data_IF_299642799566
#
_entry.id   IF_299642799566
#
_cell.length_a   1.000
_cell.length_b   1.000
_cell.length_c   1.000
_cell.angle_alpha   90.00
_cell.angle_beta   90.00
_cell.angle_gamma   90.00
#
_symmetry.space_group_name_H-M   'P 1'
#
loop_
_entity.id
_entity.type
_entity.pdbx_description
1 polymer ?
#
# COMPACT_ATOMS: atom_id res chain seq x y z
N UNK A 1 -8.60 -10.78 -3.92
CA UNK A 1 -7.69 -10.18 -3.36
C UNK A 1 -6.07 -9.75 -3.71
N UNK A 2 -5.23 -9.08 -3.85
CA UNK A 2 -3.96 -8.53 -4.27
C UNK A 2 -3.80 -7.86 -2.20
N UNK A 3 -2.42 -7.54 -2.49
CA UNK A 3 -1.85 -7.23 -1.13
C UNK A 3 -0.27 -6.45 -1.23
N UNK A 4 -0.08 -5.61 -1.41
CA UNK A 4 1.33 -5.05 -2.15
C UNK A 4 1.87 -4.75 -0.69
N UNK A 5 3.60 -4.97 -0.59
CA UNK A 5 4.16 -4.40 0.16
C UNK A 5 5.14 -3.77 -0.55
N UNK A 6 5.31 -2.67 -0.78
CA UNK A 6 6.51 -1.74 -1.00
C UNK A 6 7.58 -0.91 -0.07
N UNK A 7 8.56 -1.69 -0.06
CA UNK A 7 10.10 -1.23 0.60
C UNK A 7 10.89 0.06 -0.05
N UNK A 8 10.44 1.11 0.15
CA UNK A 8 11.28 2.46 -0.66
C UNK A 8 12.88 2.11 -0.64
N UNK A 9 13.52 1.97 -1.23
CA UNK A 9 15.09 1.92 -1.27
C UNK A 9 15.70 3.37 -0.89
N UNK A 10 15.18 4.46 -0.80
CA UNK A 10 15.53 5.84 -0.89
C UNK A 10 16.80 6.27 -1.25
N UNK A 11 18.06 6.94 -0.62
CA UNK A 11 19.13 7.51 -1.44
C UNK A 11 19.88 5.62 -1.55
N UNK A 12 19.85 4.92 -1.35
CA UNK A 12 20.54 3.87 -0.95
C UNK A 12 20.56 2.49 -2.11
N UNK A 13 19.53 2.29 -2.54
CA UNK A 13 19.18 1.02 -3.63
C UNK A 13 17.92 1.07 -4.39
N UNK A 14 17.67 -0.10 -4.75
CA UNK A 14 16.32 -0.18 -5.41
C UNK A 14 15.60 -0.73 -4.29
N UNK A 15 13.59 -0.46 -4.59
CA UNK A 15 12.91 -0.26 -3.83
C UNK A 15 12.91 -2.02 -3.67
N UNK A 16 12.13 -2.83 -2.39
CA UNK A 16 11.62 -4.08 -2.50
C UNK A 16 9.88 -3.90 -2.50
N UNK A 17 9.91 -4.98 -3.95
CA UNK A 17 8.31 -5.27 -4.02
C UNK A 17 7.74 -6.46 -3.77
N UNK A 18 6.75 -6.59 -3.11
CA UNK A 18 5.93 -8.09 -2.64
C UNK A 18 4.64 -8.24 -3.31
N UNK A 19 3.88 -8.68 -4.12
CA UNK A 19 2.66 -9.18 -4.40
C UNK A 19 1.80 -10.69 -3.81
N UNK A 20 0.96 -10.72 -2.83
CA UNK A 20 0.80 -11.57 -2.83
C UNK A 20 -0.98 -11.92 -3.33
N UNK A 21 -1.26 -13.14 -3.61
CA UNK A 21 -2.73 -13.16 -3.81
C UNK A 21 -3.13 -14.29 -2.78
N UNK A 22 -4.25 -13.51 -2.46
CA UNK A 22 -5.59 -14.07 -1.22
C UNK A 22 -5.69 -15.43 -2.68
N UNK A 23 -5.71 -16.82 -1.47
CA UNK A 23 -6.69 -17.78 -2.45
C UNK A 23 -6.96 -18.61 -1.37
N UNK A 24 -8.85 -18.64 -1.06
CA UNK A 24 -9.87 -19.48 -0.70
C UNK A 24 -9.10 -21.00 -0.58
N UNK A 25 -8.84 -21.76 0.23
CA UNK A 25 -8.41 -22.90 -0.44
C UNK A 25 -9.75 -23.92 0.62
N UNK A 26 -9.73 -24.91 0.67
CA UNK A 26 -10.68 -25.74 1.47
C UNK A 26 -10.02 -25.68 2.85
N UNK A 27 -8.96 -25.59 3.04
CA UNK A 27 -8.44 -25.25 4.51
C UNK A 27 -8.81 -24.01 4.79
N UNK A 28 -9.18 -23.17 4.38
CA UNK A 28 -9.23 -21.22 4.77
C UNK A 28 -8.74 -21.16 3.55
N UNK A 29 -8.42 -19.41 3.95
CA UNK A 29 -7.58 -18.45 3.39
C UNK A 29 -5.59 -18.61 3.49
N UNK A 30 -5.40 -18.77 2.07
CA UNK A 30 -4.28 -18.41 1.83
C UNK A 30 -3.50 -17.35 1.51
N UNK A 31 -2.37 -17.13 1.75
CA UNK A 31 -1.62 -15.56 1.30
C UNK A 31 -0.36 -17.29 0.03
N UNK A 32 -0.30 -16.51 -0.78
CA UNK A 32 0.69 -16.98 -2.02
C UNK A 32 1.81 -15.59 -2.74
N UNK A 33 2.94 -15.84 -2.61
CA UNK A 33 3.47 -14.80 -3.32
C UNK A 33 3.22 -15.16 -5.23
N UNK A 34 2.56 -13.90 -5.57
CA UNK A 34 2.86 -13.65 -6.72
C UNK A 34 3.64 -13.36 -7.28
N UNK A 35 4.73 -12.37 -7.04
CA UNK A 35 5.43 -11.81 -7.88
C UNK A 35 6.57 -11.00 -6.47
N UNK A 36 7.71 -11.48 -6.77
CA UNK A 36 8.91 -10.32 -5.78
C UNK A 36 10.51 -9.65 -6.61
N UNK A 37 10.31 -8.98 -6.28
CA UNK A 37 11.53 -7.99 -7.21
C UNK A 37 11.61 -6.68 -6.68
N UNK A 38 12.83 -6.12 -7.12
CA UNK A 38 13.37 -5.22 -6.93
C UNK A 38 13.41 -4.28 -7.84
N UNK A 39 12.86 -2.69 -7.28
CA UNK A 39 13.03 -1.52 -8.31
C UNK A 39 13.61 -0.36 -8.40
N UNK A 40 14.53 0.18 -9.32
CA UNK A 40 15.18 1.48 -8.88
C UNK A 40 14.06 2.75 -9.32
N UNK A 41 13.50 2.96 -9.70
CA UNK A 41 12.87 3.86 -10.51
C UNK A 41 11.36 4.02 -9.66
N UNK A 42 10.27 4.98 -9.50
CA UNK A 42 8.95 5.07 -9.34
C UNK A 42 8.37 4.27 -10.55
N UNK A 43 8.72 5.19 -11.59
CA UNK A 43 7.95 4.86 -12.89
C UNK A 43 7.80 3.56 -13.00
N UNK A 44 8.99 2.60 -12.89
CA UNK A 44 8.99 0.90 -12.65
C UNK A 44 8.24 0.09 -11.87
N UNK A 45 7.83 1.11 -10.44
CA UNK A 45 7.08 0.37 -9.12
C UNK A 45 5.91 0.22 -9.85
N UNK A 46 5.72 1.82 -10.28
CA UNK A 46 3.99 1.59 -11.24
C UNK A 46 3.81 1.00 -11.90
N UNK A 47 5.04 0.28 -12.91
CA UNK A 47 4.62 -0.41 -13.98
C UNK A 47 4.08 -1.71 -13.62
N UNK A 48 5.26 -1.68 -12.75
CA UNK A 48 4.69 -3.15 -11.84
C UNK A 48 3.82 -3.10 -11.54
N UNK A 49 3.27 -2.42 -10.64
CA UNK A 49 1.99 -2.41 -10.10
C UNK A 49 0.51 -2.54 -11.29
N UNK A 50 0.95 -1.78 -12.24
CA UNK A 50 -0.54 -1.84 -13.19
C UNK A 50 -0.10 -3.58 -13.99
N UNK A 51 1.11 -3.70 -13.89
CA UNK A 51 1.11 -5.03 -14.79
C UNK A 51 0.29 -6.06 -14.14
N UNK A 52 -0.17 -6.15 -12.95
CA UNK A 52 -0.92 -7.08 -12.20
C UNK A 52 -1.67 -7.08 -10.96
N UNK A 53 -2.07 -5.78 -11.50
CA UNK A 53 -3.63 -5.00 -10.45
C UNK A 53 -4.35 -4.90 -11.61
N UNK A 54 -5.49 -5.61 -11.65
CA UNK A 54 -6.21 -5.89 -12.94
C UNK A 54 -7.18 -4.27 -12.42
N UNK A 55 -8.00 -3.77 -13.24
CA UNK A 55 -8.67 -2.14 -13.18
C UNK A 55 -9.47 -2.52 -12.54
N UNK A 56 -10.03 -3.83 -12.24
CA UNK A 56 -11.66 -3.83 -11.69
C UNK A 56 -11.46 -4.60 -10.48
N UNK A 57 -10.00 -5.01 -9.77
CA UNK A 57 -9.74 -5.52 -8.12
C UNK A 57 -9.17 -4.59 -7.85
N UNK A 58 -10.20 -4.06 -6.55
CA UNK A 58 -9.41 -3.10 -5.12
C UNK A 58 -8.29 -4.55 -4.83
N UNK A 59 -7.25 -3.49 -4.32
CA UNK A 59 -5.23 -4.03 -4.09
C UNK A 59 -6.01 -3.00 -2.57
N UNK A 60 -5.19 -4.07 -1.76
CA UNK A 60 -4.82 -2.88 -0.42
C UNK A 60 -2.88 -2.74 -0.50
N UNK A 61 -2.52 -1.88 -0.64
CA UNK A 61 -0.76 -1.64 -0.91
C UNK A 61 -0.68 -0.81 0.15
N UNK A 62 0.87 -1.45 1.29
CA UNK A 62 1.72 -1.08 2.12
C UNK A 62 2.48 -0.90 1.50
N UNK A 63 2.82 0.71 2.13
CA UNK A 63 4.16 0.89 1.47
C UNK A 63 5.05 1.35 3.03
N UNK A 64 6.09 1.09 3.01
CA UNK A 64 7.38 1.19 3.77
C UNK A 64 7.77 2.50 4.05
N UNK A 65 7.24 4.24 3.80
CA UNK A 65 7.52 5.12 3.65
C UNK A 65 6.75 5.59 4.12
N UNK A 66 6.76 7.20 4.89
CA UNK A 66 5.69 8.32 5.18
C UNK A 66 5.45 8.47 3.52
N UNK A 67 3.91 8.38 3.51
CA UNK A 67 3.11 9.14 2.25
C UNK A 67 2.44 10.06 3.03
N UNK A 68 2.38 11.38 1.98
CA UNK A 68 1.55 12.02 2.05
C UNK A 68 0.68 12.02 0.63
N UNK A 69 -0.86 11.36 1.75
CA UNK A 69 -1.44 11.63 0.90
C UNK A 69 -2.64 12.87 0.84
N UNK A 70 -2.42 13.93 -0.02
CA UNK A 70 -3.70 15.01 0.39
C UNK A 70 -5.35 14.69 0.43
N UNK A 71 -6.15 15.42 0.70
CA UNK A 71 -7.53 15.56 1.02
C UNK A 71 -7.69 17.13 0.31
N UNK A 72 -8.76 16.35 -0.45
CA UNK A 72 -9.79 17.42 -1.48
C UNK A 72 -9.94 18.40 -0.63
N UNK A 73 -10.95 18.01 0.59
CA UNK A 73 -11.57 18.78 2.07
C UNK A 73 -11.48 17.69 3.30
N UNK A 74 -11.07 18.31 4.20
CA UNK A 74 -11.53 17.75 5.60
C UNK A 74 -11.01 16.90 5.94
N UNK A 75 -11.21 15.90 6.62
CA UNK A 75 -10.50 14.51 6.97
C UNK A 75 -11.20 13.49 6.24
N UNK A 76 -10.63 12.71 5.28
CA UNK A 76 -11.49 11.60 5.08
C UNK A 76 -11.54 10.01 5.97
N UNK A 77 -12.41 9.47 5.39
CA UNK A 77 -12.77 8.58 6.59
C UNK A 77 -11.85 7.63 6.63
N UNK A 78 -10.69 7.03 6.16
CA UNK A 78 -9.80 6.52 6.34
C UNK A 78 -8.75 7.07 7.62
N UNK A 79 -8.38 8.26 7.34
CA UNK A 79 -7.87 8.57 8.33
C UNK A 79 -8.79 8.97 9.79
N UNK A 80 -9.84 9.12 9.45
CA UNK A 80 -11.14 9.51 10.55
C UNK A 80 -11.25 8.13 11.63
N UNK A 81 -10.91 6.46 10.53
CA UNK A 81 -11.07 5.39 11.43
C UNK A 81 -9.62 5.10 12.17
N UNK A 82 -8.71 5.40 10.92
CA UNK A 82 -6.54 5.25 11.77
C UNK A 82 -7.09 5.85 13.16
N UNK A 83 -7.66 7.35 13.29
CA UNK A 83 -7.52 8.02 14.57
C UNK A 83 -8.17 7.20 15.65
N UNK A 84 -9.83 7.24 15.57
CA UNK A 84 -10.54 6.41 16.22
C UNK A 84 -10.19 5.08 16.88
N UNK A 85 -9.78 4.08 16.22
CA UNK A 85 -9.33 2.70 16.32
C UNK A 85 -6.93 3.38 16.64
N UNK A 86 -6.50 3.69 16.21
CA UNK A 86 -5.10 3.29 16.96
C UNK A 86 -4.56 4.80 17.29
N UNK A 87 -5.35 5.67 17.14
CA UNK A 87 -4.76 7.12 18.41
C UNK A 87 -4.89 7.51 19.66
N UNK A 88 -4.73 6.17 20.76
CA UNK A 88 -4.38 6.02 21.53
C UNK A 88 -2.60 5.35 21.44
N UNK A 89 -2.42 4.90 20.70
CA UNK A 89 -1.12 4.43 20.31
C UNK A 89 -0.02 5.79 19.38
N UNK A 90 -0.65 6.68 19.15
CA UNK A 90 -0.05 7.72 18.06
C UNK A 90 -0.13 8.04 17.06
N UNK A 91 -0.76 6.25 16.60
CA UNK A 91 -1.35 6.35 15.03
C UNK A 91 -2.12 7.12 14.62
N UNK A 92 -1.87 8.24 13.98
CA UNK A 92 -2.84 9.12 13.59
C UNK A 92 -2.13 9.79 11.74
N UNK A 93 -2.73 9.67 11.35
CA UNK A 93 -2.59 10.71 10.14
C UNK A 93 -3.05 11.92 10.31
N UNK A 94 -1.47 12.86 9.83
CA UNK A 94 -1.24 14.07 9.43
C UNK A 94 -2.31 14.35 8.77
N UNK A 95 -2.73 15.47 8.84
CA UNK A 95 -3.55 16.96 8.35
C UNK A 95 -2.86 17.37 6.55
N UNK A 96 -3.26 16.31 5.75
CA UNK A 96 -2.72 16.82 4.59
C UNK A 96 -3.57 17.92 3.55
N UNK A 97 -4.35 18.45 3.83
CA UNK A 97 -5.49 19.47 2.98
C UNK A 97 -5.17 19.95 1.69
N UNK A 98 -5.32 20.71 0.75
CA UNK A 98 -4.98 21.29 -0.06
C UNK A 98 -5.49 23.05 -0.14
N UNK A 99 -6.75 22.71 1.02
CA UNK A 99 -7.07 23.93 1.22
C UNK A 99 -8.71 23.88 1.24
#
# INVERSE_FOLDING_TARGET
MKFIGIDLGWRSGESGLCRLQLQSTPTGDRLGIEDLTCRLSLEEIFAWLDKGLGEAEGAMVAVDAPTIIPNQTGTRLPDRLTHKYFGKYHAGCYPANLG
#
